data_IF_451270653516
#
_entry.id   IF_451270653516
#
_cell.length_a   1.000
_cell.length_b   1.000
_cell.length_c   1.000
_cell.angle_alpha   90.00
_cell.angle_beta   90.00
_cell.angle_gamma   90.00
#
_symmetry.space_group_name_H-M   'P 1'
#
loop_
_entity.id
_entity.type
_entity.pdbx_description
1 polymer ?
#
# COMPACT_ATOMS: atom_id res chain seq x y z
N UNK A 1 -32.55 25.60 -17.25
CA UNK A 1 -31.47 24.55 -17.46
C UNK A 1 -29.98 25.49 -17.70
N UNK A 2 -29.63 26.01 -16.40
CA UNK A 2 -28.41 26.18 -15.76
C UNK A 2 -27.11 25.40 -15.73
N UNK A 3 -26.32 25.12 -16.40
CA UNK A 3 -25.18 24.39 -16.41
C UNK A 3 -24.45 25.23 -15.60
N UNK A 4 -24.01 24.09 -14.52
CA UNK A 4 -23.32 24.49 -13.06
C UNK A 4 -21.82 24.92 -13.31
N UNK A 5 -21.60 26.11 -13.68
CA UNK A 5 -19.69 26.20 -14.03
C UNK A 5 -18.80 26.20 -13.02
N UNK A 6 -19.31 25.54 -11.90
CA UNK A 6 -18.38 25.53 -10.07
C UNK A 6 -17.71 24.52 -10.02
N UNK A 7 -17.82 23.06 -11.19
CA UNK A 7 -17.45 22.14 -11.00
C UNK A 7 -15.47 22.00 -11.87
N UNK A 8 -14.87 23.17 -12.21
CA UNK A 8 -13.75 23.19 -12.84
C UNK A 8 -12.59 24.09 -12.42
N UNK A 9 -13.11 24.71 -10.60
CA UNK A 9 -12.53 25.50 -9.75
C UNK A 9 -11.57 24.63 -8.66
N UNK A 10 -12.19 23.26 -8.32
CA UNK A 10 -11.43 22.55 -7.31
C UNK A 10 -9.74 22.12 -7.63
N UNK A 11 -9.58 22.26 -9.13
CA UNK A 11 -8.32 21.28 -9.80
C UNK A 11 -7.49 22.41 -9.19
N UNK A 12 -7.07 23.38 -8.59
CA UNK A 12 -5.83 24.05 -8.14
C UNK A 12 -5.51 24.31 -6.63
N UNK A 13 -7.46 24.08 -5.88
CA UNK A 13 -7.05 23.89 -4.10
C UNK A 13 -6.88 22.34 -4.14
N UNK A 14 -5.40 22.66 -3.40
CA UNK A 14 -5.53 21.16 -3.12
C UNK A 14 -5.93 20.46 -1.90
N UNK A 15 -6.68 19.55 -2.25
CA UNK A 15 -7.66 18.24 -1.53
C UNK A 15 -7.42 19.15 -0.04
N UNK A 16 -8.76 19.75 0.38
CA UNK A 16 -9.21 20.06 1.59
C UNK A 16 -10.40 18.59 2.20
N UNK A 17 -9.33 18.49 2.73
CA UNK A 17 -10.09 17.18 3.77
C UNK A 17 -9.40 16.36 4.55
N UNK A 18 -9.58 15.34 5.65
CA UNK A 18 -8.72 14.44 6.44
C UNK A 18 -9.18 13.41 5.99
N UNK A 19 -7.99 12.53 5.83
CA UNK A 19 -7.98 10.98 5.09
C UNK A 19 -7.69 10.48 6.15
N UNK A 20 -8.41 8.83 6.77
CA UNK A 20 -7.92 8.41 7.74
C UNK A 20 -6.98 7.58 6.82
N UNK A 21 -5.23 7.30 7.84
CA UNK A 21 -4.19 6.83 7.71
C UNK A 21 -3.72 5.73 9.16
N UNK A 22 -3.34 4.37 8.86
CA UNK A 22 -2.79 3.63 9.42
C UNK A 22 -1.29 3.36 9.57
N UNK A 23 -0.85 3.22 10.57
CA UNK A 23 0.72 3.65 10.74
C UNK A 23 1.14 2.30 10.99
N UNK A 24 2.00 1.93 9.56
CA UNK A 24 2.50 1.06 9.44
C UNK A 24 4.11 0.56 10.52
N UNK A 25 3.82 1.32 11.61
CA UNK A 25 4.79 0.90 12.50
C UNK A 25 4.23 0.25 14.11
N UNK A 26 2.74 0.56 14.40
CA UNK A 26 1.88 0.02 15.76
C UNK A 26 0.67 -0.37 15.27
N UNK A 27 0.39 -0.36 14.18
CA UNK A 27 -1.25 -0.27 13.87
C UNK A 27 -2.52 0.84 13.82
N UNK A 28 -1.78 2.33 14.49
CA UNK A 28 -2.62 2.92 15.14
C UNK A 28 -3.53 3.56 13.96
N UNK A 29 -4.32 4.20 13.96
CA UNK A 29 -5.43 4.97 13.08
C UNK A 29 -5.42 6.39 13.00
N UNK A 30 -5.04 7.01 11.98
CA UNK A 30 -4.53 8.86 12.50
C UNK A 30 -5.98 9.43 11.42
N UNK A 31 -6.34 10.43 11.79
CA UNK A 31 -6.85 11.28 10.77
C UNK A 31 -6.09 12.69 10.23
N UNK A 32 -5.83 12.66 8.96
CA UNK A 32 -4.52 13.21 8.81
C UNK A 32 -5.36 14.33 7.46
N UNK A 33 -4.49 15.61 7.41
CA UNK A 33 -4.94 16.41 6.14
C UNK A 33 -4.22 15.82 4.61
N UNK A 34 -5.63 15.37 3.82
CA UNK A 34 -5.24 14.58 2.70
C UNK A 34 -3.87 15.85 2.00
N UNK A 35 -3.64 16.63 1.93
CA UNK A 35 -2.25 17.25 1.69
C UNK A 35 -1.17 16.84 2.12
N UNK A 36 -0.68 15.94 3.40
CA UNK A 36 0.39 15.93 3.63
C UNK A 36 0.97 14.66 3.22
N UNK A 37 2.40 14.97 3.20
CA UNK A 37 3.67 14.20 2.61
C UNK A 37 3.85 13.20 3.71
N UNK A 38 4.01 13.70 5.00
CA UNK A 38 4.39 13.03 5.97
C UNK A 38 3.95 13.46 7.49
N UNK A 39 3.63 12.36 8.47
CA UNK A 39 2.84 12.65 9.46
C UNK A 39 3.40 11.80 10.70
N UNK A 40 3.72 12.33 12.08
CA UNK A 40 4.30 11.66 13.18
C UNK A 40 3.38 11.15 13.57
N UNK A 41 3.21 9.63 14.00
CA UNK A 41 2.45 8.68 14.56
C UNK A 41 2.23 9.33 16.35
N UNK A 42 0.93 9.69 16.72
CA UNK A 42 0.79 10.08 18.13
C UNK A 42 1.24 9.10 19.02
N UNK A 43 0.90 7.49 18.70
CA UNK A 43 1.28 6.31 19.52
C UNK A 43 2.60 6.06 19.47
N UNK A 44 3.28 6.11 18.32
CA UNK A 44 4.49 5.33 18.37
C UNK A 44 5.76 6.07 18.44
N UNK A 45 5.22 7.81 17.90
CA UNK A 45 6.05 8.71 17.61
C UNK A 45 7.37 8.87 16.44
N UNK A 46 6.97 7.53 15.53
CA UNK A 46 7.60 7.22 14.56
C UNK A 46 7.15 8.31 13.44
N UNK A 47 7.81 8.51 12.40
CA UNK A 47 7.72 9.35 10.75
C UNK A 47 6.72 8.35 10.33
N UNK A 48 5.74 8.69 9.44
CA UNK A 48 5.06 8.01 8.21
C UNK A 48 5.03 8.70 6.86
N UNK A 49 5.62 8.16 6.23
CA UNK A 49 5.62 8.26 4.35
C UNK A 49 3.89 8.06 4.07
N UNK A 50 3.17 8.71 3.71
CA UNK A 50 1.76 8.71 3.15
C UNK A 50 1.97 8.96 1.58
N UNK A 51 2.99 9.09 0.88
CA UNK A 51 2.73 8.95 -0.82
C UNK A 51 2.96 7.35 -1.03
N UNK A 52 2.36 7.36 -2.45
CA UNK A 52 1.72 6.06 -2.86
C UNK A 52 3.86 5.72 -3.41
N UNK A 53 4.23 4.39 -3.03
CA UNK A 53 5.35 3.67 -4.01
C UNK A 53 4.94 3.05 -5.20
N UNK A 54 5.55 3.81 -6.29
CA UNK A 54 5.62 2.83 -7.62
C UNK A 54 6.80 2.25 -8.03
N UNK A 55 6.89 1.08 -8.12
CA UNK A 55 7.95 0.34 -8.70
C UNK A 55 7.96 0.22 -9.71
N UNK A 56 8.72 0.81 -10.93
CA UNK A 56 8.62 0.69 -12.41
C UNK A 56 9.67 -0.23 -12.75
N UNK A 57 10.83 -0.50 -12.13
CA UNK A 57 11.95 -0.54 -12.54
C UNK A 57 12.49 -1.45 -11.87
N UNK A 58 13.57 -2.57 -11.86
CA UNK A 58 14.11 -3.56 -11.21
C UNK A 58 14.50 -2.23 -9.70
N UNK A 59 13.91 -3.34 -8.31
CA UNK A 59 14.19 -2.56 -7.11
C UNK A 59 14.88 -3.65 -6.36
N UNK A 60 16.15 -3.61 -6.14
CA UNK A 60 16.59 -4.41 -5.24
C UNK A 60 17.06 -4.02 -3.57
N UNK A 61 16.56 -4.95 -2.60
CA UNK A 61 17.16 -4.53 -1.02
C UNK A 61 16.08 -3.80 -0.27
N UNK A 62 16.43 -3.99 0.38
CA UNK A 62 15.41 -2.62 1.85
C UNK A 62 14.20 -3.30 1.70
N UNK A 63 13.05 -2.27 2.46
CA UNK A 63 12.16 -2.40 2.39
C UNK A 63 11.01 -1.70 2.27
N UNK A 64 9.60 -1.20 1.57
CA UNK A 64 8.96 -0.71 0.86
C UNK A 64 7.90 -0.30 2.46
N UNK A 65 7.94 0.50 2.25
CA UNK A 65 6.66 0.90 3.47
C UNK A 65 6.29 2.44 3.27
N UNK A 66 4.88 2.31 3.29
CA UNK A 66 3.67 3.68 2.98
C UNK A 66 2.77 3.16 4.09
N UNK A 67 2.04 4.36 4.15
CA UNK A 67 0.07 4.95 3.90
C UNK A 67 -0.37 4.35 3.23
N UNK A 68 0.19 4.83 2.05
CA UNK A 68 -0.43 4.75 1.39
C UNK A 68 -0.65 3.67 0.69
N UNK A 69 -0.93 3.48 -1.27
CA UNK A 69 -0.46 1.98 -1.87
C UNK A 69 0.75 1.69 -2.22
N UNK A 70 1.09 0.29 -2.62
CA UNK A 70 2.44 0.23 -2.93
C UNK A 70 2.05 -0.22 -4.32
N UNK A 71 2.37 -0.12 -5.67
CA UNK A 71 2.60 -0.42 -6.86
C UNK A 71 3.57 -1.14 -7.53
N UNK A 72 3.34 -2.34 -7.32
CA UNK A 72 4.85 -2.98 -8.66
C UNK A 72 4.02 -3.06 -10.17
N UNK A 73 4.68 -2.41 -10.83
CA UNK A 73 4.40 -2.25 -12.62
C UNK A 73 4.48 -3.60 -12.83
N UNK A 74 3.70 -3.54 -14.15
CA UNK A 74 4.00 -4.94 -15.33
C UNK A 74 5.06 -5.23 -15.11
N UNK A 75 6.36 -4.36 -15.73
CA UNK A 75 7.30 -4.52 -16.45
C UNK A 75 8.79 -4.22 -14.82
N UNK A 76 7.85 -4.81 -13.85
CA UNK A 76 8.80 -4.15 -12.95
C UNK A 76 9.26 -5.43 -12.46
N UNK A 77 10.51 -5.74 -11.43
CA UNK A 77 10.60 -7.04 -10.45
C UNK A 77 11.43 -6.00 -9.03
N UNK A 78 10.62 -5.96 -8.06
CA UNK A 78 11.16 -6.15 -6.87
C UNK A 78 11.64 -7.30 -5.82
N UNK A 79 12.68 -7.33 -5.24
CA UNK A 79 13.33 -7.89 -4.28
C UNK A 79 13.73 -7.43 -3.28
N UNK A 80 12.92 -7.58 -1.91
CA UNK A 80 12.85 -6.77 -0.70
C UNK A 80 12.48 -7.81 0.38
N UNK A 81 13.03 -7.21 1.77
CA UNK A 81 12.87 -8.16 2.83
C UNK A 81 11.10 -8.06 3.32
N UNK A 82 10.61 -6.66 3.25
CA UNK A 82 9.16 -6.75 3.19
C UNK A 82 8.28 -5.28 2.42
N UNK A 83 7.25 -5.17 2.08
CA UNK A 83 6.45 -4.50 1.85
C UNK A 83 5.18 -4.24 2.67
N UNK A 84 5.22 -3.16 2.88
CA UNK A 84 4.25 -2.78 4.43
C UNK A 84 3.46 -1.39 3.50
N UNK A 85 2.10 -1.74 3.67
CA UNK A 85 1.42 -0.53 3.00
C UNK A 85 0.14 -0.72 3.69
N UNK A 86 0.12 0.55 4.41
CA UNK A 86 -1.83 0.88 4.93
C UNK A 86 -2.81 0.63 3.84
N UNK A 87 -2.89 1.23 2.87
CA UNK A 87 -4.22 1.56 1.93
C UNK A 87 -4.09 0.36 0.91
N UNK A 88 -3.44 -0.29 0.91
CA UNK A 88 -3.17 -1.34 -0.14
C UNK A 88 -1.65 -1.89 -0.79
N UNK A 89 -1.69 -3.17 -1.61
CA UNK A 89 -0.92 -3.25 -2.43
C UNK A 89 -1.20 -4.08 -3.54
N UNK A 90 -0.64 -3.36 -4.85
CA UNK A 90 -1.07 -4.05 -6.05
C UNK A 90 0.25 -4.71 -6.65
N UNK A 91 0.01 -5.65 -7.41
CA UNK A 91 1.45 -6.18 -8.08
C UNK A 91 0.86 -6.44 -9.47
N UNK A 92 1.45 -6.22 -10.03
CA UNK A 92 1.17 -6.26 -11.86
C UNK A 92 2.41 -7.22 -12.55
N UNK A 93 3.67 -7.00 -11.27
CA UNK A 93 5.26 -7.66 -12.68
C UNK A 93 5.44 -8.57 -10.96
N UNK A 94 6.34 -8.71 -10.76
CA UNK A 94 7.57 -9.59 -10.31
C UNK A 94 7.45 -8.82 -8.67
N UNK A 95 7.20 -9.93 -7.52
CA UNK A 95 7.28 -9.63 -6.19
C UNK A 95 8.15 -10.71 -5.38
N UNK A 96 9.57 -10.49 -4.94
CA UNK A 96 9.82 -11.32 -3.68
C UNK A 96 10.15 -10.38 -2.05
N UNK A 97 8.90 -10.77 -1.55
CA UNK A 97 9.17 -10.14 0.11
C UNK A 97 8.41 -10.94 0.80
N UNK A 98 8.04 -10.39 1.98
CA UNK A 98 6.98 -10.58 2.88
C UNK A 98 6.27 -9.29 2.86
N UNK A 99 4.67 -9.65 2.28
CA UNK A 99 3.80 -8.46 2.31
C UNK A 99 2.94 -8.40 3.40
N UNK A 100 2.84 -7.61 4.01
CA UNK A 100 1.75 -7.03 5.19
C UNK A 100 0.88 -6.06 4.44
N UNK A 101 -0.54 -6.01 4.50
CA UNK A 101 -0.91 -4.86 4.14
C UNK A 101 -2.25 -4.71 5.48
N UNK A 102 -2.79 -3.16 5.46
CA UNK A 102 -3.92 -2.88 6.14
C UNK A 102 -5.40 -2.86 5.47
N UNK A 103 -4.97 -2.85 3.60
CA UNK A 103 -5.80 -2.73 3.06
C UNK A 103 -6.20 -3.87 1.79
N UNK A 104 -6.73 -4.15 0.78
CA UNK A 104 -6.60 -5.37 0.02
C UNK A 104 -5.23 -5.52 -0.92
N UNK A 105 -4.53 -6.99 -1.05
CA UNK A 105 -3.56 -7.03 -1.93
C UNK A 105 -4.35 -7.62 -3.50
N UNK A 106 -4.02 -6.70 -4.65
CA UNK A 106 -4.08 -7.66 -5.60
C UNK A 106 -3.42 -8.22 -6.38
N UNK A 107 -3.74 -9.22 -7.16
CA UNK A 107 -2.57 -9.34 -8.08
C UNK A 107 -3.11 -9.62 -9.45
N UNK A 108 -2.56 -9.43 -10.41
CA UNK A 108 -2.44 -9.20 -11.88
C UNK A 108 -2.44 -9.80 -12.60
N UNK A 109 -2.97 -10.30 -13.76
CA UNK A 109 -2.71 -11.73 -14.81
C UNK A 109 -1.23 -11.69 -15.43
N UNK A 110 -0.51 -11.56 -15.01
CA UNK A 110 1.10 -11.74 -14.86
C UNK A 110 1.84 -11.44 -13.80
N UNK A 111 1.19 -11.26 -12.88
CA UNK A 111 1.64 -10.99 -11.08
C UNK A 111 2.25 -12.40 -10.56
N UNK A 112 3.54 -12.49 -10.23
CA UNK A 112 4.41 -13.18 -9.97
C UNK A 112 4.71 -12.86 -8.53
N UNK A 113 4.30 -13.15 -7.63
CA UNK A 113 4.43 -13.22 -5.84
C UNK A 113 5.45 -14.48 -5.55
N UNK A 114 6.51 -14.65 -4.23
CA UNK A 114 7.28 -14.76 -3.62
C UNK A 114 7.02 -14.26 -2.84
N UNK A 115 6.64 -15.87 -1.34
CA UNK A 115 6.90 -14.91 -0.09
C UNK A 115 5.63 -15.10 0.27
N UNK A 116 5.57 -14.41 2.03
CA UNK A 116 4.80 -14.70 2.60
C UNK A 116 3.29 -13.05 2.21
N UNK A 117 2.13 -13.35 2.54
CA UNK A 117 1.33 -12.34 2.02
C UNK A 117 0.16 -12.11 3.21
N UNK A 118 0.20 -11.84 3.74
CA UNK A 118 -0.70 -10.78 5.33
C UNK A 118 -1.76 -9.89 4.81
N UNK A 119 -3.17 -10.17 4.51
CA UNK A 119 -3.90 -9.05 4.29
C UNK A 119 -5.70 -9.06 4.64
N UNK A 120 -6.71 -8.54 4.79
CA UNK A 120 -8.01 -8.65 4.84
C UNK A 120 -8.42 -9.41 3.75
N UNK A 121 -7.50 -9.12 2.96
CA UNK A 121 -8.22 -9.35 1.65
C UNK A 121 -7.08 -9.54 0.15
N UNK A 122 -7.45 -11.03 -0.14
CA UNK A 122 -6.39 -10.72 -1.37
C UNK A 122 -7.23 -11.31 -2.95
N UNK A 123 -7.00 -10.66 -3.81
CA UNK A 123 -7.90 -10.47 -5.14
C UNK A 123 -6.45 -11.37 -6.33
N UNK A 124 -6.77 -12.35 -6.83
CA UNK A 124 -5.88 -12.84 -7.39
C UNK A 124 -6.55 -13.32 -8.74
N UNK A 125 -5.85 -12.32 -9.83
CA UNK A 125 -6.53 -12.24 -11.34
C UNK A 125 -5.97 -13.91 -12.17
N UNK A 126 -6.78 -14.35 -13.01
CA UNK A 126 -6.42 -15.19 -13.67
C UNK A 126 -5.47 -15.42 -14.67
N UNK A 127 -4.29 -16.68 -14.43
CA UNK A 127 -2.69 -16.57 -14.66
C UNK A 127 -1.68 -15.59 -13.64
N UNK A 128 -2.14 -15.71 -12.52
CA UNK A 128 -1.22 -15.37 -11.64
C UNK A 128 -0.47 -16.21 -10.90
N UNK A 129 0.83 -16.04 -10.25
CA UNK A 129 1.24 -16.96 -9.63
C UNK A 129 2.17 -16.29 -8.32
N UNK A 130 1.76 -17.50 -7.32
CA UNK A 130 1.82 -17.41 -5.76
C UNK A 130 3.02 -18.89 -5.46
N UNK A 131 3.88 -17.89 -5.32
CA UNK A 131 5.18 -19.57 -5.44
C UNK A 131 5.57 -18.94 -4.08
N UNK A 132 5.45 -19.47 -2.82
CA UNK A 132 5.68 -19.97 -0.83
C UNK A 132 4.69 -19.84 -0.48
N UNK A 133 4.94 -19.21 1.05
CA UNK A 133 3.46 -19.42 1.96
C UNK A 133 4.51 -19.09 3.39
N UNK A 134 3.72 -18.91 4.25
CA UNK A 134 2.35 -18.44 4.74
C UNK A 134 1.35 -17.83 3.76
N UNK A 135 -0.05 -17.91 3.57
CA UNK A 135 -0.92 -16.78 2.93
C UNK A 135 -1.86 -16.71 3.69
N UNK A 136 -1.86 -15.81 5.06
CA UNK A 136 -3.15 -15.75 5.33
C UNK A 136 -3.90 -14.10 5.46
N UNK A 137 -5.13 -14.54 4.84
CA UNK A 137 -6.59 -13.52 4.64
C UNK A 137 -7.93 -14.48 5.32
N UNK A 138 -8.45 -13.69 6.25
CA UNK A 138 -7.98 -12.52 6.81
C UNK A 138 -6.37 -12.69 7.76
N UNK A 139 -5.70 -11.60 7.01
CA UNK A 139 -3.75 -11.83 8.09
C UNK A 139 -4.07 -10.13 8.72
N UNK A 140 -2.97 -10.25 10.08
CA UNK A 140 -3.00 -9.09 11.08
C UNK A 140 -1.65 -8.27 10.12
N UNK A 141 -2.08 -6.98 10.12
CA UNK A 141 -1.68 -6.78 9.21
C UNK A 141 -0.09 -5.61 10.06
N UNK A 142 -0.10 -5.45 11.31
CA UNK A 142 1.17 -5.85 12.17
C UNK A 142 0.52 -6.61 13.48
N UNK A 143 1.43 -7.34 13.73
CA UNK A 143 1.67 -8.39 14.67
C UNK A 143 1.70 -7.41 16.08
N UNK A 144 1.12 -7.50 17.20
CA UNK A 144 0.55 -6.69 18.21
C UNK A 144 2.05 -6.75 18.74
N UNK A 145 2.49 -5.71 19.45
CA UNK A 145 3.54 -5.80 20.36
C UNK A 145 3.38 -6.39 21.56
N UNK A 146 3.49 -7.68 22.35
CA UNK A 146 3.72 -8.35 23.53
C UNK A 146 4.09 -7.19 24.66
#
# INVERSE_FOLDING_TARGET
MTTDALSIRSAIVGRQGTVPACCYHCGNSIKIPASAMTVTCPECYKQLNLEDISVRAMHWGGSLRTTGVVVIHKKARAVCNDVIASQGVRILGSLEASVRSAGPVYLGPNATVKGAINAPKLIVEPGAQLLGGPFRVPGAFIEPRH
#
